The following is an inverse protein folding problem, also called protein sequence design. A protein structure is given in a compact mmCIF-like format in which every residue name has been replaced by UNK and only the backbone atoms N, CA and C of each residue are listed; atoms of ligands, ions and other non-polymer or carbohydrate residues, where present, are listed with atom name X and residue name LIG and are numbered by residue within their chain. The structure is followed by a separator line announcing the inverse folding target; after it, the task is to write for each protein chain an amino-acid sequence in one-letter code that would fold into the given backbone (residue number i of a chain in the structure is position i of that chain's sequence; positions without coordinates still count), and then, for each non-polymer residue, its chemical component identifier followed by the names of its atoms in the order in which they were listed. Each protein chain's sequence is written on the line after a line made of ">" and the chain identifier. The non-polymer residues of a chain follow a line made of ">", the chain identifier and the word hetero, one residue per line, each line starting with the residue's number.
data_IF_678880865255
#
_entry.id   IF_678880865255
#
_cell.length_a   1.000
_cell.length_b   1.000
_cell.length_c   1.000
_cell.angle_alpha   90.00
_cell.angle_beta   90.00
_cell.angle_gamma   90.00
#
_symmetry.space_group_name_H-M   'P 1'
#
loop_
_entity.id
_entity.type
_entity.pdbx_description
1 polymer ?
#
# COMPACT_ATOMS: atom_id res chain seq x y z
N UNK A 1 -19.35 15.27 -0.36
CA UNK A 1 -18.27 14.15 -0.08
C UNK A 1 -17.07 14.80 -0.35
N UNK A 2 -16.23 14.77 0.05
CA UNK A 2 -15.04 15.09 -0.43
C UNK A 2 -14.22 14.68 -1.45
N UNK A 3 -13.28 15.43 -2.68
CA UNK A 3 -12.53 14.90 -3.46
C UNK A 3 -11.55 14.20 -3.46
N UNK A 4 -11.10 13.41 -3.48
CA UNK A 4 -9.69 12.93 -3.26
C UNK A 4 -8.98 13.88 -3.49
N UNK A 5 -7.95 14.16 -2.66
CA UNK A 5 -7.17 15.19 -2.92
C UNK A 5 -5.51 14.77 -2.53
N UNK A 6 -4.81 15.02 -3.39
CA UNK A 6 -3.49 14.05 -4.48
C UNK A 6 -2.19 15.24 -4.29
N UNK A 7 -1.33 15.27 -3.28
CA UNK A 7 -0.55 16.15 -3.32
C UNK A 7 0.97 16.40 -4.30
N UNK A 8 1.44 16.84 -4.62
CA UNK A 8 2.58 17.14 -6.11
C UNK A 8 3.36 17.89 -6.10
N UNK A 9 4.11 17.35 -6.52
CA UNK A 9 5.56 18.16 -6.71
C UNK A 9 5.49 19.29 -8.00
N UNK A 10 5.28 20.47 -7.30
CA UNK A 10 5.55 21.23 -8.40
C UNK A 10 6.70 21.16 -9.47
N UNK A 11 7.50 20.87 -9.21
CA UNK A 11 8.54 21.18 -10.48
C UNK A 11 8.77 19.77 -11.47
N UNK A 12 8.83 18.92 -10.42
CA UNK A 12 8.55 17.57 -11.31
C UNK A 12 7.10 16.54 -10.99
N UNK A 13 6.55 17.04 -11.07
CA UNK A 13 5.47 16.39 -11.09
C UNK A 13 5.03 15.29 -10.55
N UNK A 14 5.90 14.70 -9.78
CA UNK A 14 5.75 13.25 -8.51
C UNK A 14 5.03 13.33 -7.52
N UNK A 15 4.27 12.34 -7.58
CA UNK A 15 2.91 12.36 -6.77
C UNK A 15 3.87 11.69 -5.21
N UNK A 16 3.04 12.48 -4.27
CA UNK A 16 3.90 12.82 -3.11
C UNK A 16 2.75 11.64 -1.86
N UNK A 17 2.02 12.43 -1.47
CA UNK A 17 1.22 11.71 -0.83
C UNK A 17 -0.56 12.24 -1.56
N UNK A 18 -1.79 11.36 -0.51
CA UNK A 18 -2.88 12.43 -0.79
C UNK A 18 -3.95 10.98 0.05
N UNK A 19 -5.45 12.15 0.42
CA UNK A 19 -6.27 11.20 1.00
C UNK A 19 -7.08 10.25 -0.36
N UNK A 20 -7.55 9.31 0.16
CA UNK A 20 -8.52 8.85 -0.65
C UNK A 20 -10.00 9.29 0.12
N UNK A 21 -10.90 8.77 -0.91
CA UNK A 21 -12.42 9.68 -0.33
C UNK A 21 -12.86 9.34 0.63
N UNK A 22 -12.52 7.85 2.18
CA UNK A 22 -12.90 7.92 3.18
C UNK A 22 -12.40 8.67 3.82
N UNK A 23 -11.34 9.84 3.57
CA UNK A 23 -10.25 10.31 4.84
C UNK A 23 -9.54 9.64 5.86
N UNK A 24 -9.70 8.29 6.10
CA UNK A 24 -9.10 7.57 7.28
C UNK A 24 -7.77 7.25 7.23
N UNK A 25 -7.22 7.10 6.01
CA UNK A 25 -5.77 6.99 5.58
C UNK A 25 -5.38 8.13 4.79
N UNK A 26 -3.79 8.35 4.99
CA UNK A 26 -2.97 8.73 4.21
C UNK A 26 -2.27 8.29 3.39
N UNK A 27 -2.91 8.06 1.78
CA UNK A 27 -1.37 7.03 1.11
C UNK A 27 -0.25 8.22 0.54
N UNK A 28 0.66 7.58 1.08
CA UNK A 28 2.05 7.97 0.35
C UNK A 28 2.80 7.39 -0.32
N UNK A 29 3.49 7.61 -1.24
CA UNK A 29 4.45 6.86 -2.46
C UNK A 29 5.86 6.30 -1.98
N UNK A 30 5.39 5.27 -2.15
CA UNK A 30 6.45 4.83 -1.02
C UNK A 30 8.09 4.77 -1.65
N UNK A 31 8.07 5.15 -3.18
CA UNK A 31 9.31 5.43 -3.98
C UNK A 31 9.82 7.18 -3.77
N UNK A 32 8.96 7.82 -2.75
CA UNK A 32 9.59 9.00 -1.90
C UNK A 32 10.02 9.49 -0.37
N UNK A 33 10.12 8.17 -0.14
CA UNK A 33 11.11 8.18 0.93
C UNK A 33 12.22 7.61 1.02
N UNK A 34 13.22 8.45 1.53
CA UNK A 34 14.87 8.14 2.11
C UNK A 34 14.84 6.09 1.41
N UNK A 35 14.44 5.70 2.10
CA UNK A 35 14.87 3.82 2.04
C UNK A 35 13.49 3.53 1.96
N UNK A 36 13.01 3.42 0.81
CA UNK A 36 12.22 2.43 0.15
C UNK A 36 11.66 0.95 0.22
N UNK A 37 13.15 0.21 0.05
CA UNK A 37 13.60 -0.69 0.36
C UNK A 37 13.39 -1.11 1.95
N UNK A 38 13.15 -0.54 2.55
CA UNK A 38 13.22 -1.19 4.27
C UNK A 38 11.84 -1.76 4.10
N UNK A 39 10.91 -1.58 3.35
CA UNK A 39 9.40 -1.63 3.28
C UNK A 39 8.76 -3.10 2.35
N UNK A 40 8.85 -3.95 2.98
CA UNK A 40 8.64 -5.24 2.48
C UNK A 40 6.69 -5.44 1.98
N UNK A 41 6.21 -5.56 1.42
CA UNK A 41 4.68 -5.28 0.36
C UNK A 41 4.17 -6.53 1.53
N UNK A 42 2.96 -5.66 2.45
CA UNK A 42 2.36 -6.99 3.47
C UNK A 42 0.92 -7.55 2.15
N UNK A 43 0.59 -7.55 1.50
CA UNK A 43 0.18 -7.88 0.35
C UNK A 43 0.21 -7.28 -1.15
N UNK A 44 -0.38 -7.78 -2.29
CA UNK A 44 -0.67 -7.53 -3.38
C UNK A 44 -2.54 -7.29 -3.60
N UNK A 45 -2.59 -5.69 -4.29
CA UNK A 45 -3.74 -6.02 -4.63
C UNK A 45 -4.26 -5.61 -5.88
N UNK A 46 -5.40 -5.51 -6.55
CA UNK A 46 -5.40 -5.48 -8.28
C UNK A 46 -4.87 -7.09 -8.36
N UNK A 47 -4.97 -7.96 -8.10
CA UNK A 47 -4.25 -9.56 -8.68
C UNK A 47 -5.01 -9.76 -10.04
N UNK A 48 -6.09 -9.84 -9.66
CA UNK A 48 -7.21 -10.02 -11.33
C UNK A 48 -6.58 -9.67 -12.41
N UNK A 49 -6.15 -8.06 -12.58
CA UNK A 49 -5.37 -7.49 -13.70
C UNK A 49 -3.65 -7.23 -13.55
N UNK A 50 -3.41 -8.19 -12.80
CA UNK A 50 -1.99 -8.30 -12.58
C UNK A 50 -1.27 -9.15 -14.50
N UNK A 51 -0.42 -8.15 -14.36
CA UNK A 51 0.07 -8.22 -16.18
C UNK A 51 0.31 -9.76 -16.11
N UNK A 52 0.71 -10.80 -17.26
CA UNK A 52 1.20 -12.15 -17.24
C UNK A 52 2.57 -12.10 -17.05
N UNK A 53 3.44 -11.77 -16.76
CA UNK A 53 5.33 -11.35 -16.77
C UNK A 53 5.20 -11.45 -14.87
N UNK A 54 4.17 -10.56 -14.22
CA UNK A 54 4.44 -10.54 -13.14
C UNK A 54 4.52 -11.60 -12.15
N UNK A 55 5.27 -12.02 -11.80
CA UNK A 55 5.06 -13.47 -10.23
C UNK A 55 4.69 -12.74 -9.16
N UNK A 56 4.04 -13.10 -8.60
CA UNK A 56 3.51 -13.14 -7.03
C UNK A 56 3.89 -14.20 -5.72
N UNK A 57 4.68 -14.28 -4.98
CA UNK A 57 4.96 -15.23 -4.19
C UNK A 57 3.64 -15.82 -3.18
N UNK A 58 3.15 -17.04 -4.06
CA UNK A 58 1.85 -17.74 -3.19
C UNK A 58 1.88 -17.40 -1.80
N UNK A 59 2.67 -17.63 -0.85
CA UNK A 59 2.75 -17.15 0.72
C UNK A 59 2.32 -15.49 0.66
N UNK A 60 2.80 -14.62 0.15
CA UNK A 60 2.76 -13.15 0.09
C UNK A 60 0.30 -13.11 -0.15
N UNK A 61 0.21 -12.18 0.58
CA UNK A 61 -1.96 -12.42 0.75
C UNK A 61 -1.98 -11.50 -0.76
N UNK A 62 -2.78 -11.74 -1.13
CA UNK A 62 -3.24 -11.42 -2.67
C UNK A 62 -4.88 -11.10 -2.40
N UNK A 63 -5.05 -9.63 -3.02
CA UNK A 63 -6.35 -9.23 -3.14
C UNK A 63 -6.65 -9.15 -4.98
N UNK A 64 -7.71 -10.04 -4.92
CA UNK A 64 -8.27 -9.60 -6.25
C UNK A 64 -8.52 -8.23 -6.67
N UNK A 65 -9.52 -7.41 -6.12
CA UNK A 65 -9.65 -5.92 -6.11
C UNK A 65 -9.77 -5.39 -4.90
N UNK A 66 -9.54 -4.21 -4.93
CA UNK A 66 -9.46 -2.93 -3.87
C UNK A 66 -10.57 -3.78 -2.26
N UNK A 67 -10.16 -4.07 -1.38
CA UNK A 67 -10.89 -4.79 -0.05
C UNK A 67 -11.88 -3.50 -0.08
N UNK A 68 -13.20 -4.30 0.11
CA UNK A 68 -13.90 -3.25 0.71
C UNK A 68 -13.58 -2.77 2.27
N UNK A 69 -13.27 -3.22 3.10
CA UNK A 69 -12.50 -2.55 4.12
C UNK A 69 -11.38 -2.23 4.21
N UNK A 70 -10.69 -0.80 4.14
CA UNK A 70 -9.48 -0.77 4.20
C UNK A 70 -8.67 -0.98 5.70
N UNK A 71 -9.61 -1.40 6.36
CA UNK A 71 -8.87 -1.74 8.07
C UNK A 71 -8.48 -3.41 7.87
N UNK A 72 -8.78 -3.77 6.89
CA UNK A 72 -7.94 -5.29 6.59
C UNK A 72 -6.89 -5.33 6.27
N UNK A 73 -6.72 -4.01 5.57
CA UNK A 73 -4.88 -4.11 5.34
C UNK A 73 -4.07 -3.63 6.47
N UNK A 74 -4.70 -2.84 7.19
CA UNK A 74 -4.14 -2.27 8.59
C UNK A 74 -4.10 -3.26 9.78
N UNK A 75 -4.49 -4.10 9.48
CA UNK A 75 -4.84 -5.62 10.85
C UNK A 75 -3.74 -6.34 10.09
N UNK A 76 -3.32 -6.72 9.18
CA UNK A 76 -2.33 -7.52 8.19
C UNK A 76 -1.16 -7.27 8.61
N UNK A 77 -0.86 -5.64 8.34
CA UNK A 77 0.06 -5.31 8.19
C UNK A 77 0.42 -5.10 9.94
N UNK A 78 -0.69 -5.39 10.99
CA UNK A 78 -0.10 -4.99 12.50
C UNK A 78 0.02 -6.96 12.79
N UNK A 79 -0.63 -7.62 12.49
CA UNK A 79 -0.49 -8.74 12.89
C UNK A 79 0.94 -9.28 12.25
N UNK A 80 1.37 -8.78 11.33
CA UNK A 80 2.83 -9.22 10.52
C UNK A 80 3.82 -8.41 11.12
N UNK A 81 3.57 -7.18 11.33
CA UNK A 81 4.39 -6.37 12.33
C UNK A 81 4.68 -7.04 13.98
N UNK A 82 3.82 -7.10 14.43
CA UNK A 82 3.85 -8.15 15.90
C UNK A 82 4.98 -9.74 15.70
N UNK A 83 4.78 -10.12 14.33
CA UNK A 83 5.39 -10.92 14.51
C UNK A 83 6.97 -11.00 14.00
N UNK A 84 7.46 -9.64 13.52
CA UNK A 84 8.41 -9.14 13.38
C UNK A 84 9.55 -8.74 14.23
N UNK A 85 8.56 -8.32 15.39
CA UNK A 85 9.36 -8.03 17.09
C UNK A 85 9.51 -8.85 17.57
N UNK A 86 9.17 -10.66 17.62
CA UNK A 86 9.53 -11.89 17.80
C UNK A 86 10.81 -12.39 17.48
N UNK A 87 11.53 -11.93 16.37
CA UNK A 87 12.67 -12.48 16.01
C UNK A 87 13.85 -11.27 16.79
N UNK A 88 13.77 -12.25 17.47
CA UNK A 88 15.31 -11.91 18.78
C UNK A 88 15.53 -12.48 19.30
#
# INVERSE_FOLDING_TARGET
>A
MAEPRWQMCRDCGTRLWGTPRNEAVVVVQLGTLDQPHAFKPIAHLWTRSKAPWMVIPDADVQFLTQPEDQMELVELWRSKSNNIAGRK
#
